data_IF_216027872409
#
_entry.id   IF_216027872409
#
_cell.length_a   1.000
_cell.length_b   1.000
_cell.length_c   1.000
_cell.angle_alpha   90.00
_cell.angle_beta   90.00
_cell.angle_gamma   90.00
#
_symmetry.space_group_name_H-M   'P 1'
#
loop_
_entity.id
_entity.type
_entity.pdbx_description
1 polymer ?
#
# COMPACT_ATOMS: atom_id res chain seq x y z
N UNK A 1 16.07 16.04 23.72
CA UNK A 1 14.36 15.81 23.56
C UNK A 1 14.58 16.69 21.59
N UNK A 2 14.60 15.39 21.06
CA UNK A 2 14.71 15.99 19.33
C UNK A 2 13.04 15.71 19.73
N UNK A 3 12.40 16.44 18.72
CA UNK A 3 11.20 16.72 18.04
C UNK A 3 10.96 15.47 17.75
N UNK A 4 10.04 14.31 17.54
CA UNK A 4 9.50 13.24 17.28
C UNK A 4 8.95 13.64 16.01
N UNK A 5 9.42 13.58 14.44
CA UNK A 5 8.79 13.30 13.24
C UNK A 5 7.09 12.74 12.94
N UNK A 6 6.34 13.44 12.87
CA UNK A 6 5.05 12.75 12.77
C UNK A 6 4.45 12.02 11.39
N UNK A 7 4.11 10.53 12.04
CA UNK A 7 3.41 9.68 10.65
C UNK A 7 2.32 10.57 10.38
N UNK A 8 2.38 10.84 8.87
CA UNK A 8 1.16 11.27 8.17
C UNK A 8 1.11 10.05 6.98
N UNK A 9 -0.59 9.78 6.86
CA UNK A 9 -1.24 9.19 5.86
C UNK A 9 -2.35 10.52 4.97
N UNK A 10 -2.16 10.29 3.70
CA UNK A 10 -3.07 10.94 3.01
C UNK A 10 -3.95 10.20 2.01
N UNK A 11 -5.15 10.09 1.92
CA UNK A 11 -6.02 8.94 1.60
C UNK A 11 -6.79 10.21 0.72
N UNK A 12 -6.91 9.63 -0.67
CA UNK A 12 -7.48 10.40 -1.67
C UNK A 12 -8.62 9.04 -2.48
N UNK A 13 -10.04 9.64 -2.52
CA UNK A 13 -10.80 8.45 -2.89
C UNK A 13 -11.51 9.30 -4.35
N UNK A 14 -11.26 8.43 -5.32
CA UNK A 14 -11.69 8.75 -7.00
C UNK A 14 -12.56 8.41 -7.24
N UNK A 15 -13.63 9.14 -7.90
CA UNK A 15 -15.16 8.55 -8.01
C UNK A 15 -16.28 9.37 -7.37
N UNK A 16 -16.31 9.89 -6.42
CA UNK A 16 -17.26 11.08 -5.56
C UNK A 16 -17.52 9.68 -4.41
N UNK A 17 -17.53 8.24 -4.75
CA UNK A 17 -17.57 7.79 -3.29
C UNK A 17 -17.44 7.71 -2.20
N UNK A 18 -18.13 7.92 -0.82
CA UNK A 18 -17.50 7.88 0.28
C UNK A 18 -15.89 7.09 0.52
N UNK A 19 -15.19 7.72 1.04
CA UNK A 19 -14.16 7.15 1.62
C UNK A 19 -14.44 6.32 3.03
N UNK A 20 -14.50 4.97 2.40
CA UNK A 20 -14.45 4.43 4.15
C UNK A 20 -12.98 3.67 4.22
N UNK A 21 -12.36 4.03 5.64
CA UNK A 21 -11.12 4.11 6.18
C UNK A 21 -10.73 3.15 6.80
N UNK A 22 -12.25 2.11 7.26
CA UNK A 22 -12.21 0.90 8.70
C UNK A 22 -11.01 0.46 8.06
N UNK A 23 -10.26 -0.14 6.94
CA UNK A 23 -9.44 -1.22 6.75
C UNK A 23 -8.04 -0.31 7.44
N UNK A 24 -7.74 1.10 7.45
CA UNK A 24 -6.27 1.61 8.04
C UNK A 24 -6.81 0.80 9.54
N UNK A 25 -7.56 0.69 10.39
CA UNK A 25 -7.62 0.43 11.55
C UNK A 25 -6.81 -0.76 11.97
N UNK A 26 -6.63 -1.70 11.20
CA UNK A 26 -5.37 -2.70 11.14
C UNK A 26 -4.15 -2.23 10.68
N UNK A 27 -3.62 -1.27 10.48
CA UNK A 27 -2.14 -0.62 9.99
C UNK A 27 -1.61 0.25 11.12
N UNK A 28 -0.67 0.18 11.62
CA UNK A 28 0.44 1.27 12.38
C UNK A 28 1.52 1.71 11.30
N UNK A 29 1.00 3.25 10.89
CA UNK A 29 2.30 3.86 10.31
C UNK A 29 3.84 4.14 11.28
N UNK A 30 4.81 4.01 10.72
CA UNK A 30 5.90 4.50 11.36
C UNK A 30 6.18 5.72 11.64
N UNK A 31 6.42 6.30 12.70
CA UNK A 31 7.29 7.64 12.29
C UNK A 31 8.33 7.77 11.04
N UNK A 32 8.07 9.46 10.81
CA UNK A 32 8.68 9.73 9.94
C UNK A 32 8.34 9.13 8.70
N UNK A 33 7.28 8.07 8.23
CA UNK A 33 6.81 7.58 7.55
C UNK A 33 5.80 8.64 6.44
N UNK A 34 6.07 9.07 5.60
CA UNK A 34 4.90 9.94 4.97
C UNK A 34 3.87 8.95 3.48
N UNK A 35 2.50 8.80 3.78
CA UNK A 35 1.65 7.51 3.11
C UNK A 35 0.95 8.43 1.89
N UNK A 36 0.94 8.18 1.01
CA UNK A 36 -0.11 8.58 -0.14
C UNK A 36 -0.60 7.85 -0.68
N UNK A 37 -1.96 7.55 -0.20
CA UNK A 37 -3.32 6.09 -1.12
C UNK A 37 -4.04 6.90 -1.53
N UNK A 38 -4.46 6.57 -3.15
CA UNK A 38 -5.12 6.87 -4.31
C UNK A 38 -5.92 5.55 -4.27
N UNK A 39 -7.07 5.90 -3.69
CA UNK A 39 -8.47 4.73 -3.70
C UNK A 39 -8.58 4.95 -5.28
N UNK A 40 -9.05 4.08 -6.62
CA UNK A 40 -10.05 3.97 -7.59
C UNK A 40 -10.82 3.31 -7.58
N UNK A 41 -11.28 2.46 -6.36
CA UNK A 41 -12.23 1.59 -6.32
C UNK A 41 -11.67 0.06 -6.58
N UNK A 42 -11.55 -0.39 -7.56
CA UNK A 42 -11.09 -1.11 -7.95
C UNK A 42 -9.19 -1.63 -8.45
N UNK A 43 -8.32 -0.24 -8.32
CA UNK A 43 -7.07 0.13 -8.41
C UNK A 43 -6.83 0.89 -6.92
N UNK A 44 -5.53 0.54 -6.03
CA UNK A 44 -5.06 1.30 -5.32
C UNK A 44 -3.57 1.72 -5.87
N UNK A 45 -2.98 2.86 -5.85
CA UNK A 45 -2.01 3.32 -6.09
C UNK A 45 -1.57 4.17 -4.79
N UNK A 46 -0.11 3.27 -4.02
CA UNK A 46 0.10 3.88 -2.83
C UNK A 46 1.71 4.23 -3.15
N UNK A 47 2.23 5.23 -2.46
CA UNK A 47 3.29 5.82 -2.41
C UNK A 47 3.65 6.13 -0.81
N UNK A 48 5.08 5.55 -0.75
CA UNK A 48 5.42 5.39 0.92
C UNK A 48 6.92 6.41 0.67
N UNK A 49 7.16 7.26 1.70
CA UNK A 49 8.62 8.08 1.76
C UNK A 49 8.96 7.89 3.16
N UNK A 50 9.96 7.38 3.00
CA UNK A 50 10.67 7.29 4.28
C UNK A 50 12.36 7.82 4.15
N UNK A 51 12.95 9.02 4.72
CA UNK A 51 14.49 9.38 4.33
C UNK A 51 14.64 9.98 2.84
N UNK A 52 15.41 9.05 2.35
CA UNK A 52 15.44 9.09 0.54
C UNK A 52 14.70 8.16 0.44
N UNK A 53 14.20 6.99 0.96
CA UNK A 53 13.81 6.02 0.12
C UNK A 53 11.91 6.09 -0.44
N UNK A 54 11.64 6.27 -1.32
CA UNK A 54 10.32 5.65 -1.79
C UNK A 54 9.69 4.61 -2.58
N UNK A 55 9.02 3.94 -2.00
CA UNK A 55 8.27 3.11 -2.94
C UNK A 55 7.05 3.59 -3.34
N UNK A 56 6.72 3.05 -4.99
CA UNK A 56 5.32 2.94 -5.40
C UNK A 56 5.06 1.61 -5.49
N UNK A 57 3.53 1.18 -4.93
CA UNK A 57 2.99 0.59 -5.41
C UNK A 57 1.42 0.40 -5.88
N UNK A 58 1.66 -0.06 -7.12
CA UNK A 58 -0.05 -0.07 -7.93
C UNK A 58 -0.03 -1.42 -7.50
N UNK A 59 -1.45 -1.70 -7.14
CA UNK A 59 -2.55 -2.90 -6.49
C UNK A 59 -3.73 -2.90 -7.39
N UNK A 60 -4.22 -4.22 -7.72
CA UNK A 60 -5.52 -4.34 -8.80
C UNK A 60 -6.38 -5.17 -7.28
N UNK A 61 -7.27 -4.30 -6.92
CA UNK A 61 -7.94 -5.14 -5.55
C UNK A 61 -8.98 -6.30 -6.17
N UNK A 62 -9.03 -6.16 -7.14
CA UNK A 62 -9.95 -7.70 -7.74
C UNK A 62 -9.14 -8.38 -7.89
N UNK A 63 -8.10 -8.75 -8.76
CA UNK A 63 -6.94 -9.73 -8.68
C UNK A 63 -6.28 -10.29 -7.27
N UNK A 64 -5.98 -8.97 -6.88
CA UNK A 64 -4.99 -8.87 -5.77
C UNK A 64 -3.14 -8.68 -6.91
N UNK A 65 -3.32 -8.90 -7.95
CA UNK A 65 -2.09 -8.29 -8.92
C UNK A 65 -1.36 -6.92 -8.23
N UNK A 66 -0.27 -6.88 -8.85
CA UNK A 66 0.53 -5.68 -7.72
C UNK A 66 1.64 -5.41 -8.79
N UNK A 67 1.75 -4.42 -8.93
CA UNK A 67 3.62 -3.81 -9.21
C UNK A 67 4.18 -3.07 -8.21
N UNK A 68 5.41 -3.52 -8.16
CA UNK A 68 5.99 -2.48 -6.43
C UNK A 68 7.28 -1.61 -7.74
N UNK A 69 7.48 -0.37 -7.32
CA UNK A 69 9.07 0.13 -7.36
C UNK A 69 9.33 0.89 -6.42
N UNK A 70 10.83 1.17 -6.40
CA UNK A 70 11.46 1.32 -5.30
C UNK A 70 12.66 2.02 -5.92
N UNK A 71 13.27 3.11 -5.61
CA UNK A 71 14.82 3.96 -5.41
C UNK A 71 15.61 3.18 -3.99
N UNK A 72 14.70 2.29 -3.34
CA UNK A 72 16.17 1.74 -2.31
C UNK A 72 16.06 0.09 -2.36
N UNK A 73 16.13 -0.18 -1.07
CA UNK A 73 16.52 -1.43 -0.85
C UNK A 73 15.08 -2.62 -1.51
N UNK A 74 15.34 -3.34 -2.63
CA UNK A 74 14.17 -4.64 -2.49
C UNK A 74 13.53 -5.42 -1.35
N UNK A 75 14.59 -5.32 -0.27
CA UNK A 75 14.09 -5.86 1.08
C UNK A 75 13.71 -4.96 2.09
N UNK A 76 13.25 -3.96 1.62
CA UNK A 76 13.30 -3.21 2.97
C UNK A 76 11.79 -2.48 3.62
N UNK A 77 11.76 -2.79 4.88
CA UNK A 77 10.57 -2.91 5.85
C UNK A 77 9.25 -1.88 5.32
N UNK A 78 9.70 -0.87 4.20
CA UNK A 78 9.10 0.20 3.52
C UNK A 78 8.44 -0.34 2.37
N UNK A 79 8.37 -1.44 2.14
CA UNK A 79 8.04 -2.34 0.92
C UNK A 79 6.97 -3.21 1.84
N UNK A 80 7.35 -3.84 2.98
CA UNK A 80 6.16 -4.93 3.69
C UNK A 80 4.97 -3.94 4.36
N UNK A 81 5.10 -2.54 4.54
CA UNK A 81 4.22 -1.80 5.36
C UNK A 81 3.51 -1.23 3.94
N UNK A 82 3.54 -1.13 2.46
CA UNK A 82 3.17 -0.61 1.74
C UNK A 82 2.08 -2.11 0.97
N UNK A 83 2.81 -2.84 1.19
CA UNK A 83 2.24 -4.48 0.57
C UNK A 83 0.72 -4.55 2.20
N UNK A 84 1.33 -4.64 3.70
CA UNK A 84 0.30 -4.67 4.39
C UNK A 84 -0.99 -3.70 3.90
N UNK A 85 -0.99 -2.28 3.94
CA UNK A 85 -1.72 -1.23 3.49
C UNK A 85 -2.35 -2.42 2.19
N UNK A 86 -2.03 -2.09 1.24
CA UNK A 86 -2.52 -2.65 0.22
C UNK A 86 -3.86 -3.96 0.18
N UNK A 87 -2.80 -5.70 1.42
CA UNK A 87 -3.65 -6.16 1.73
C UNK A 87 -5.01 -5.54 2.65
N UNK A 88 -4.60 -5.10 3.68
CA UNK A 88 -5.73 -4.15 4.36
C UNK A 88 -6.71 -3.97 3.25
N UNK A 89 -6.66 -3.18 2.57
CA UNK A 89 -7.43 -2.74 1.65
C UNK A 89 -8.20 -3.58 0.74
N UNK A 90 -7.77 -4.79 -0.04
CA UNK A 90 -7.58 -5.86 -0.56
C UNK A 90 -9.20 -6.64 0.29
N UNK A 91 -8.48 -7.04 1.59
CA UNK A 91 -9.42 -7.16 2.39
C UNK A 91 -10.95 -7.14 2.65
N UNK A 92 -10.91 -5.26 2.89
CA UNK A 92 -11.82 -4.57 2.76
C UNK A 92 -12.97 -5.23 1.46
N UNK A 93 -12.19 -4.98 0.39
CA UNK A 93 -13.07 -5.00 -1.05
C UNK A 93 -13.56 -6.42 -1.09
N UNK A 94 -13.33 -8.01 -0.64
CA UNK A 94 -13.73 -8.74 -0.30
C UNK A 94 -15.24 -8.85 0.64
N UNK A 95 -14.57 -7.77 1.50
CA UNK A 95 -16.02 -8.00 2.94
C UNK A 95 -17.17 -7.08 2.37
N UNK A 96 -16.88 -6.34 0.90
CA UNK A 96 -18.21 -5.42 0.72
C UNK A 96 -17.87 -5.17 -0.45
N UNK A 97 -18.13 -6.17 -1.10
CA UNK A 97 -17.55 -6.05 -2.92
C UNK A 97 -19.06 -5.43 -3.66
N UNK A 98 -19.96 -5.40 -2.98
CA UNK A 98 -20.67 -4.24 -4.04
C UNK A 98 -20.48 -2.82 -4.06
N UNK A 99 -19.38 -2.45 -3.33
CA UNK A 99 -19.26 -0.96 -3.61
C UNK A 99 -18.11 -0.83 -4.53
N UNK A 100 -17.73 -1.64 -5.16
CA UNK A 100 -16.34 -1.84 -5.77
C UNK A 100 -16.76 -1.99 -7.73
N UNK A 101 -18.12 -2.03 -8.07
CA UNK A 101 -18.54 -2.64 -9.51
C UNK A 101 -18.29 -1.51 -10.73
N UNK A 102 -17.99 -0.22 -9.51
CA UNK A 102 -17.67 1.36 -10.71
C UNK A 102 -16.53 0.54 -11.67
N UNK A 103 -16.29 0.75 -12.69
CA UNK A 103 -14.83 0.83 -13.49
C UNK A 103 -14.61 0.00 -14.36
N UNK A 104 -13.87 0.67 -15.88
CA UNK A 104 -13.54 0.26 -16.51
C UNK A 104 -12.24 -1.17 -16.50
N UNK A 105 -12.16 -1.97 -17.27
CA UNK A 105 -10.80 -2.70 -16.54
C UNK A 105 -9.69 -2.47 -16.68
N UNK A 106 -8.29 -1.74 -16.05
CA UNK A 106 -7.44 -0.75 -16.25
C UNK A 106 -6.64 -1.75 -16.89
N UNK A 107 -5.42 -1.67 -18.19
CA UNK A 107 -4.39 -2.31 -18.20
C UNK A 107 -4.06 -2.90 -17.43
N UNK A 108 -3.42 -4.04 -17.91
CA UNK A 108 -2.83 -5.50 -17.11
C UNK A 108 -1.65 -4.78 -16.76
N UNK A 109 -1.69 -5.15 -15.27
CA UNK A 109 -0.78 -4.25 -14.01
C UNK A 109 1.20 -4.71 -14.69
N UNK A 110 1.16 -6.32 -15.11
CA UNK A 110 2.02 -6.77 -15.65
C UNK A 110 2.49 -5.86 -17.33
N UNK A 111 1.66 -5.02 -18.22
CA UNK A 111 2.04 -4.19 -19.22
C UNK A 111 2.71 -2.89 -18.27
N UNK A 112 2.39 -2.61 -17.28
CA UNK A 112 2.87 -1.25 -16.23
C UNK A 112 4.10 -1.67 -15.74
N UNK A 113 4.50 -2.59 -15.24
CA UNK A 113 5.46 -3.56 -15.05
C UNK A 113 6.63 -3.57 -16.18
N UNK A 114 6.30 -3.60 -17.31
CA UNK A 114 6.93 -3.84 -18.45
C UNK A 114 7.81 -2.72 -18.81
N UNK A 115 6.45 -1.25 -18.79
CA UNK A 115 7.09 -0.16 -19.07
C UNK A 115 7.96 0.40 -18.25
N UNK A 116 7.62 0.72 -16.85
CA UNK A 116 8.55 0.89 -15.91
C UNK A 116 9.60 0.83 -14.96
N UNK A 117 10.02 -1.39 -15.91
CA UNK A 117 10.96 -1.79 -15.01
C UNK A 117 10.71 -2.63 -13.94
N UNK A 118 9.14 -1.89 -13.26
CA UNK A 118 8.60 -2.22 -11.88
C UNK A 118 8.50 -3.77 -11.83
N UNK A 119 8.68 -4.24 -10.18
CA UNK A 119 8.48 -6.19 -9.96
C UNK A 119 7.04 -6.11 -10.03
N UNK A 120 6.72 -7.12 -10.69
CA UNK A 120 4.89 -7.28 -11.34
C UNK A 120 4.98 -8.83 -9.66
N UNK A 121 3.83 -8.55 -9.51
CA UNK A 121 3.92 -9.90 -8.26
C UNK A 121 2.46 -10.24 -8.98
N UNK A 122 2.24 -11.01 -9.08
CA UNK A 122 0.54 -12.08 -9.59
C UNK A 122 -0.07 -12.28 -8.54
N UNK A 123 -0.90 -12.68 -8.59
CA UNK A 123 -1.97 -13.29 -7.08
C UNK A 123 -1.62 -15.05 -6.89
N UNK A 124 -0.85 -14.73 -5.00
CA UNK A 124 -0.92 -16.23 -4.88
C UNK A 124 0.43 -16.09 -4.64
N UNK A 125 1.36 -15.80 -4.89
CA UNK A 125 2.56 -14.90 -4.11
C UNK A 125 2.40 -14.87 -2.82
N UNK A 126 2.53 -15.72 -1.58
CA UNK A 126 2.30 -15.78 -0.39
C UNK A 126 3.69 -15.02 0.05
N UNK A 127 3.27 -14.30 0.86
CA UNK A 127 4.57 -13.48 1.70
C UNK A 127 4.12 -13.40 3.21
N UNK A 128 5.19 -14.09 4.22
CA UNK A 128 5.09 -14.10 5.47
C UNK A 128 4.79 -12.42 6.37
N UNK A 129 4.34 -13.08 7.86
CA UNK A 129 4.19 -11.54 8.31
C UNK A 129 5.25 -10.72 8.10
N UNK A 130 4.95 -9.48 8.65
CA UNK A 130 5.74 -8.17 9.12
C UNK A 130 7.02 -8.93 9.73
N UNK A 131 8.11 -8.19 9.28
CA UNK A 131 9.28 -8.67 10.54
C UNK A 131 8.86 -7.99 11.54
N UNK A 132 9.72 -9.48 12.50
CA UNK A 132 9.31 -8.19 13.82
C UNK A 132 10.20 -7.10 13.94
N UNK A 133 11.12 -7.01 13.54
CA UNK A 133 11.93 -5.59 13.42
C UNK A 133 11.22 -4.04 12.95
N UNK A 134 10.28 -4.51 12.47
CA UNK A 134 9.11 -3.07 12.23
C UNK A 134 8.06 -3.51 13.42
N UNK A 135 8.22 -4.15 14.31
CA UNK A 135 6.78 -4.09 15.05
C UNK A 135 7.50 -3.58 16.76
N UNK A 136 9.22 -3.03 16.77
CA UNK A 136 9.91 -2.85 17.82
C UNK A 136 8.88 -1.51 18.41
N UNK A 137 8.51 -1.88 19.24
CA UNK A 137 7.96 -0.72 20.56
C UNK A 137 8.98 -0.13 20.51
N UNK A 138 9.39 1.25 20.82
CA UNK A 138 9.90 2.29 21.20
C UNK A 138 10.58 1.48 22.86
N UNK A 139 11.08 1.15 22.94
CA UNK A 139 11.66 0.71 24.31
C UNK A 139 11.77 2.06 25.43
N UNK A 140 11.17 2.86 25.42
CA UNK A 140 11.37 3.75 26.29
C UNK A 140 10.50 3.59 27.53
N UNK A 141 11.62 3.51 28.58
CA UNK A 141 11.71 3.93 30.13
C UNK A 141 10.38 4.34 30.72
#
# INVERSE_FOLDING_TARGET
>A
MGKRAPAVIRVTAVGGQPANLTWLAQVVIPAHVEVEFVDFGHRADIVITHEDEEISVVGDLRTGERVIQTNGDHQSPIIDLALLLLEARLEDGRRFPDRYRGGSSPAPLEHVARLTGADYISFGGVRSPLPPELYEPDEDE
#
